data_IF_052888326811
#
_entry.id   IF_052888326811
#
_cell.length_a   1.000
_cell.length_b   1.000
_cell.length_c   1.000
_cell.angle_alpha   90.00
_cell.angle_beta   90.00
_cell.angle_gamma   90.00
#
_symmetry.space_group_name_H-M   'P 1'
#
loop_
_entity.id
_entity.type
_entity.pdbx_description
1 polymer ?
#
# COMPACT_ATOMS: atom_id res chain seq x y z
N UNK A 1 -6.36 61.96 -3.68
CA UNK A 1 -6.11 61.85 -1.93
C UNK A 1 -6.40 60.30 -2.17
N UNK A 2 -5.29 59.62 -0.89
CA UNK A 2 -5.71 58.83 -0.42
C UNK A 2 -6.43 58.72 0.77
N UNK A 3 -7.07 57.67 0.86
CA UNK A 3 -7.39 56.77 2.05
C UNK A 3 -6.98 55.58 2.34
N UNK A 4 -5.66 54.64 2.83
CA UNK A 4 -5.42 53.77 2.80
C UNK A 4 -6.27 53.32 4.11
N UNK A 5 -7.11 51.93 4.40
CA UNK A 5 -7.26 51.28 5.77
C UNK A 5 -7.40 49.73 4.80
N UNK A 6 -6.09 48.57 5.36
CA UNK A 6 -5.73 49.03 6.80
C UNK A 6 -5.77 47.71 7.20
N UNK A 7 -6.05 46.28 6.69
CA UNK A 7 -6.66 45.08 7.54
C UNK A 7 -5.22 44.13 7.54
N UNK A 8 -4.74 43.78 8.64
CA UNK A 8 -3.54 43.14 8.62
C UNK A 8 -3.85 41.70 8.55
N UNK A 9 -2.48 40.99 7.80
CA UNK A 9 -1.99 39.93 7.93
C UNK A 9 -1.77 39.33 9.48
N UNK A 10 -2.68 38.50 9.88
CA UNK A 10 -1.94 37.55 10.70
C UNK A 10 -1.28 36.55 10.34
N UNK A 11 0.38 35.97 10.40
CA UNK A 11 1.14 35.51 10.50
C UNK A 11 0.56 34.18 11.02
N UNK A 12 -0.27 33.08 10.35
CA UNK A 12 -0.54 32.07 11.38
C UNK A 12 -1.30 30.79 10.63
N UNK A 13 -1.90 30.78 9.88
CA UNK A 13 -2.44 30.06 9.18
C UNK A 13 -1.50 28.74 8.41
N UNK A 14 -1.20 28.08 9.33
CA UNK A 14 -0.61 26.29 9.04
C UNK A 14 -1.82 25.59 8.20
N UNK A 15 -1.92 26.15 6.75
CA UNK A 15 -2.72 25.46 5.89
C UNK A 15 -1.76 24.99 4.92
N UNK A 16 -1.58 23.72 4.82
CA UNK A 16 -0.90 22.91 3.37
C UNK A 16 -0.46 24.01 2.42
N UNK A 17 0.88 24.35 1.85
CA UNK A 17 0.71 25.16 1.16
C UNK A 17 0.22 24.66 -0.44
N UNK A 18 -0.36 25.12 -1.46
CA UNK A 18 -1.09 24.92 -2.42
C UNK A 18 -0.97 23.89 -3.14
N UNK A 19 0.59 23.31 -3.47
CA UNK A 19 1.43 22.54 -4.46
C UNK A 19 1.62 21.37 -3.82
N UNK A 20 1.43 21.00 -2.74
CA UNK A 20 1.39 19.53 -1.80
C UNK A 20 0.22 18.87 -2.86
N UNK A 21 0.57 18.30 -4.38
CA UNK A 21 -0.08 16.99 -4.40
C UNK A 21 -0.07 16.29 -3.27
N UNK A 22 -1.84 16.25 -2.95
CA UNK A 22 -2.22 14.58 -1.82
C UNK A 22 -1.80 13.55 -2.85
N UNK A 23 -0.87 12.82 -2.56
CA UNK A 23 -0.22 11.96 -3.25
C UNK A 23 -1.61 10.72 -2.61
N UNK A 24 -2.57 10.50 -4.04
CA UNK A 24 -3.45 9.61 -3.90
C UNK A 24 -3.17 8.45 -3.37
N UNK A 25 -3.74 7.72 -2.68
CA UNK A 25 -3.01 6.27 -2.62
C UNK A 25 -3.14 5.08 -4.09
N UNK A 26 -2.24 5.07 -4.05
CA UNK A 26 -1.96 4.20 -5.58
C UNK A 26 -3.37 3.32 -5.60
N UNK A 27 -3.97 3.37 -6.80
CA UNK A 27 -5.31 2.43 -7.24
C UNK A 27 -4.38 1.00 -7.26
N UNK A 28 -5.88 0.07 -7.00
CA UNK A 28 -5.03 -1.47 -6.82
C UNK A 28 -4.75 -1.45 -8.10
N UNK A 29 -4.45 -1.39 -9.65
CA UNK A 29 -4.25 -1.21 -10.62
C UNK A 29 -2.38 -0.74 -10.57
N UNK A 30 -2.50 0.01 -9.72
CA UNK A 30 -0.98 0.94 -9.97
C UNK A 30 0.03 0.29 -9.07
N UNK A 31 -1.02 -0.44 -7.77
CA UNK A 31 -0.09 -1.41 -6.97
C UNK A 31 0.30 -2.68 -7.67
N UNK A 32 -0.85 -3.27 -8.33
CA UNK A 32 -0.29 -4.34 -8.68
C UNK A 32 0.66 -4.35 -10.00
N UNK A 33 1.04 -3.61 -10.68
CA UNK A 33 1.82 -2.79 -11.90
C UNK A 33 3.21 -2.84 -11.07
N UNK A 34 3.43 -1.83 -10.16
CA UNK A 34 4.40 -1.71 -9.21
C UNK A 34 5.26 -2.72 -8.68
N UNK A 35 4.29 -3.79 -8.13
CA UNK A 35 4.65 -5.03 -7.21
C UNK A 35 5.23 -6.39 -8.22
N UNK A 36 4.49 -6.05 -9.80
CA UNK A 36 4.79 -7.11 -10.39
C UNK A 36 6.48 -6.67 -11.24
N UNK A 37 6.27 -5.29 -11.72
CA UNK A 37 7.53 -4.64 -12.08
C UNK A 37 8.82 -4.63 -10.83
N UNK A 38 8.60 -4.74 -9.74
CA UNK A 38 9.73 -5.46 -8.72
C UNK A 38 9.33 -6.81 -9.06
N UNK A 39 8.90 -7.67 -8.66
CA UNK A 39 9.16 -9.13 -8.97
C UNK A 39 9.62 -9.43 -10.67
N UNK A 40 9.50 -9.11 -11.19
CA UNK A 40 10.14 -8.86 -12.76
C UNK A 40 11.25 -8.38 -13.06
N UNK A 41 11.89 -7.64 -12.31
CA UNK A 41 13.40 -7.05 -12.09
C UNK A 41 14.35 -8.20 -11.36
N UNK A 42 13.86 -8.57 -10.36
CA UNK A 42 14.17 -9.38 -9.14
C UNK A 42 14.42 -10.56 -8.88
N UNK A 43 13.37 -11.16 -10.36
CA UNK A 43 13.30 -12.47 -10.22
C UNK A 43 13.45 -12.97 -11.91
N UNK A 44 13.77 -12.27 -12.75
CA UNK A 44 14.03 -12.30 -13.82
C UNK A 44 12.60 -12.49 -14.61
N UNK A 45 11.72 -12.81 -14.33
CA UNK A 45 10.71 -13.23 -15.03
C UNK A 45 10.54 -13.30 -16.69
N UNK A 46 9.50 -14.30 -16.93
CA UNK A 46 9.53 -14.37 -18.76
C UNK A 46 8.10 -13.35 -18.57
N UNK A 47 8.19 -13.14 -19.92
CA UNK A 47 7.04 -12.39 -20.14
C UNK A 47 5.53 -13.21 -19.81
N UNK A 48 5.43 -14.21 -20.00
CA UNK A 48 4.30 -14.94 -19.55
C UNK A 48 4.20 -15.02 -18.19
N UNK A 49 5.25 -14.93 -17.54
CA UNK A 49 5.87 -15.50 -16.00
C UNK A 49 4.92 -14.25 -15.72
N UNK A 50 5.29 -12.75 -16.01
CA UNK A 50 5.18 -11.66 -15.73
C UNK A 50 3.76 -11.55 -15.76
N UNK A 51 2.65 -11.78 -17.18
CA UNK A 51 1.55 -11.53 -17.25
C UNK A 51 0.66 -12.45 -16.22
N UNK A 52 1.12 -13.67 -15.71
CA UNK A 52 0.00 -14.47 -14.53
C UNK A 52 0.62 -14.06 -13.42
N UNK A 53 1.98 -13.10 -13.06
CA UNK A 53 2.23 -12.58 -11.56
C UNK A 53 1.15 -11.37 -11.56
N UNK A 54 1.05 -10.35 -12.94
CA UNK A 54 0.43 -9.27 -13.01
C UNK A 54 -1.16 -9.55 -12.27
N UNK A 55 -1.60 -10.13 -13.30
CA UNK A 55 -3.03 -11.03 -13.45
C UNK A 55 -3.44 -11.04 -11.87
N UNK A 56 -2.45 -11.95 -11.28
CA UNK A 56 -2.37 -12.21 -9.96
C UNK A 56 -2.90 -11.00 -8.56
N UNK A 57 -1.27 -10.26 -8.64
CA UNK A 57 -1.19 -9.05 -8.23
C UNK A 57 -2.53 -7.82 -8.23
N UNK A 58 -3.10 -7.96 -9.60
CA UNK A 58 -4.20 -7.07 -10.03
C UNK A 58 -5.37 -7.80 -9.02
N UNK A 59 -5.85 -8.94 -8.91
CA UNK A 59 -7.01 -9.63 -8.73
C UNK A 59 -6.64 -9.35 -6.74
N UNK A 60 -5.65 -9.83 -6.30
CA UNK A 60 -5.41 -9.51 -4.59
C UNK A 60 -5.67 -8.14 -4.20
N UNK A 61 -4.49 -6.94 -5.15
CA UNK A 61 -5.15 -5.90 -5.15
C UNK A 61 -6.16 -5.07 -4.66
N UNK A 62 -7.35 -5.45 -5.82
CA UNK A 62 -8.74 -5.24 -5.61
C UNK A 62 -9.21 -5.64 -4.55
N UNK A 63 -9.11 -7.06 -4.11
CA UNK A 63 -9.76 -7.68 -3.07
C UNK A 63 -9.39 -6.95 -1.69
N UNK A 64 -8.22 -6.58 -1.94
CA UNK A 64 -7.85 -5.61 -0.13
C UNK A 64 -7.93 -4.48 -0.41
N UNK A 65 -8.35 -3.45 -1.67
CA UNK A 65 -9.24 -2.37 -1.76
C UNK A 65 -10.14 -2.13 -1.23
N UNK A 66 -11.35 -3.57 -1.92
CA UNK A 66 -12.59 -3.63 -1.78
C UNK A 66 -13.09 -3.78 -0.32
N UNK A 67 -12.52 -4.56 0.54
CA UNK A 67 -12.28 -4.79 2.05
C UNK A 67 -12.06 -3.61 2.63
N UNK A 68 -10.85 -2.62 2.46
CA UNK A 68 -10.47 -1.38 2.66
C UNK A 68 -11.45 -0.51 2.76
N UNK A 69 -12.12 -0.37 1.90
CA UNK A 69 -13.32 0.79 1.34
C UNK A 69 -14.70 0.13 1.49
N UNK A 70 -14.87 -1.14 2.31
CA UNK A 70 -16.07 -1.46 2.80
C UNK A 70 -16.03 -1.61 4.60
N UNK A 71 -14.36 -1.48 4.83
CA UNK A 71 -13.98 -1.40 6.04
C UNK A 71 -14.34 0.29 6.67
N UNK A 72 -13.70 1.13 6.03
CA UNK A 72 -13.86 2.79 5.93
C UNK A 72 -15.36 3.40 5.92
N UNK A 73 -16.30 2.56 4.74
CA UNK A 73 -17.27 3.02 4.48
C UNK A 73 -18.56 2.69 6.13
N UNK A 74 -18.09 1.55 6.44
CA UNK A 74 -18.69 1.31 8.09
C UNK A 74 -18.34 2.50 9.05
N UNK A 75 -17.27 2.56 9.08
CA UNK A 75 -16.63 3.42 10.12
C UNK A 75 -17.17 5.13 9.60
N UNK A 76 -17.74 5.22 8.61
CA UNK A 76 -18.52 6.72 8.22
C UNK A 76 -19.71 6.31 8.80
N UNK A 77 -20.36 5.29 8.82
CA UNK A 77 -21.56 5.06 9.68
C UNK A 77 -21.86 5.05 10.82
N UNK A 78 -20.69 4.31 11.61
CA UNK A 78 -20.48 4.30 12.87
C UNK A 78 -19.85 5.25 13.34
N UNK A 79 -20.35 5.82 14.94
CA UNK A 79 -19.41 6.84 15.65
C UNK A 79 -18.10 6.70 15.03
N UNK A 80 -17.38 7.85 15.06
CA UNK A 80 -15.65 7.53 14.46
C UNK A 80 -14.55 7.14 15.52
N UNK A 81 -15.04 6.03 16.00
CA UNK A 81 -14.43 5.52 17.04
C UNK A 81 -13.46 4.61 16.45
N UNK A 82 -12.16 3.84 17.08
CA UNK A 82 -11.28 3.24 16.25
C UNK A 82 -11.84 1.62 16.26
N UNK A 83 -11.54 0.82 15.71
CA UNK A 83 -11.62 -0.40 15.11
C UNK A 83 -11.84 -1.29 16.86
N UNK A 84 -12.38 -2.08 17.70
CA UNK A 84 -11.62 -2.27 18.96
C UNK A 84 -10.91 -3.58 18.48
N UNK A 85 -9.22 -3.89 19.61
CA UNK A 85 -8.84 -4.82 19.73
C UNK A 85 -9.22 -6.22 18.84
N UNK A 86 -10.09 -6.86 19.39
CA UNK A 86 -10.51 -7.65 18.33
C UNK A 86 -10.73 -7.73 17.05
N UNK A 87 -11.41 -6.89 16.85
CA UNK A 87 -11.96 -6.41 14.99
C UNK A 87 -10.31 -6.08 14.57
N UNK A 88 -9.89 -5.19 15.13
CA UNK A 88 -8.19 -5.36 14.37
C UNK A 88 -7.65 -6.25 14.04
N UNK A 89 -7.25 -7.48 15.21
CA UNK A 89 -6.94 -8.62 15.22
C UNK A 89 -7.82 -9.21 13.65
N UNK A 90 -8.87 -9.81 13.68
CA UNK A 90 -9.80 -10.04 12.27
C UNK A 90 -9.28 -9.52 11.27
N UNK A 91 -9.03 -8.17 11.16
CA UNK A 91 -8.73 -7.46 10.24
C UNK A 91 -7.01 -8.11 9.84
N UNK A 92 -6.25 -8.64 11.04
CA UNK A 92 -4.49 -8.93 10.52
C UNK A 92 -5.15 -10.80 9.93
N UNK A 93 -5.71 -11.36 11.14
CA UNK A 93 -5.92 -12.77 10.37
C UNK A 93 -6.61 -13.06 8.89
N UNK A 94 -7.58 -12.02 8.47
CA UNK A 94 -8.05 -12.05 6.94
C UNK A 94 -7.23 -11.46 5.65
N UNK A 95 -6.22 -10.45 6.62
CA UNK A 95 -4.61 -9.94 5.65
C UNK A 95 -3.57 -11.16 5.14
N UNK A 96 -3.57 -11.47 6.45
CA UNK A 96 -2.28 -12.55 6.43
C UNK A 96 -3.01 -14.03 5.68
N UNK A 97 -4.82 -14.40 5.90
CA UNK A 97 -5.08 -15.24 5.08
C UNK A 97 -5.22 -15.07 3.56
N UNK A 98 -4.81 -14.10 2.77
CA UNK A 98 -5.23 -13.27 1.88
C UNK A 98 -3.94 -13.49 0.88
N UNK A 99 -2.57 -12.64 1.82
CA UNK A 99 -1.75 -12.53 1.79
C UNK A 99 -0.85 -14.71 1.10
N UNK A 100 -1.22 -15.17 2.00
CA UNK A 100 -0.96 -16.73 1.98
C UNK A 100 -1.71 -17.26 0.85
N UNK A 101 -2.96 -16.67 0.31
CA UNK A 101 -3.56 -17.69 -0.48
C UNK A 101 -2.52 -16.89 -2.08
N UNK A 102 -2.04 -15.79 -1.92
CA UNK A 102 -1.68 -15.09 -3.20
C UNK A 102 -0.26 -15.90 -3.38
N UNK A 103 0.46 -16.01 -1.89
CA UNK A 103 1.69 -16.38 -2.06
C UNK A 103 1.78 -17.86 -2.32
N UNK A 104 1.29 -19.21 -2.03
CA UNK A 104 0.71 -19.96 -2.33
C UNK A 104 0.23 -20.28 -4.10
N UNK A 105 -0.69 -19.15 -4.98
CA UNK A 105 -0.59 -18.98 -6.39
C UNK A 105 0.76 -18.63 -6.64
N UNK A 106 1.53 -17.63 -6.60
CA UNK A 106 2.55 -17.01 -6.76
C UNK A 106 3.57 -18.33 -6.98
N UNK A 107 3.69 -19.25 -6.17
CA UNK A 107 4.22 -20.49 -5.53
C UNK A 107 4.56 -21.33 -7.08
N UNK A 108 2.87 -21.47 -7.59
CA UNK A 108 2.89 -22.09 -8.63
C UNK A 108 3.23 -21.23 -9.86
N UNK A 109 3.55 -20.07 -10.17
CA UNK A 109 4.30 -19.68 -11.34
C UNK A 109 5.62 -19.18 -11.46
N UNK A 110 6.30 -19.35 -10.09
CA UNK A 110 7.89 -19.34 -10.30
C UNK A 110 8.51 -20.98 -10.42
N UNK A 111 9.78 -20.68 -11.11
CA UNK A 111 10.32 -21.90 -10.42
C UNK A 111 10.70 -21.91 -8.67
N UNK A 112 11.55 -22.92 -8.65
CA UNK A 112 11.90 -23.16 -7.38
C UNK A 112 13.22 -21.87 -6.96
N UNK A 113 14.10 -21.58 -7.97
CA UNK A 113 15.28 -20.62 -7.91
C UNK A 113 14.91 -19.44 -7.80
N UNK A 114 13.58 -18.79 -8.64
CA UNK A 114 12.78 -17.90 -8.37
C UNK A 114 12.29 -17.48 -7.00
N UNK A 115 11.27 -18.45 -6.68
CA UNK A 115 10.76 -18.75 -5.55
C UNK A 115 11.29 -18.51 -4.31
N UNK A 116 12.67 -18.78 -3.89
CA UNK A 116 13.69 -18.85 -3.19
C UNK A 116 14.13 -16.92 -3.24
N UNK A 117 14.26 -16.81 -4.06
CA UNK A 117 14.47 -15.50 -4.22
C UNK A 117 13.63 -14.25 -4.10
N UNK A 118 12.53 -14.97 -4.21
CA UNK A 118 11.19 -14.03 -3.63
C UNK A 118 11.03 -13.54 -2.03
N UNK A 119 11.30 -14.82 -1.53
CA UNK A 119 10.97 -15.01 -0.42
C UNK A 119 12.23 -14.50 0.73
N UNK A 120 13.16 -14.46 0.32
CA UNK A 120 14.12 -13.57 0.88
C UNK A 120 14.29 -12.12 0.56
N UNK A 121 13.77 -11.80 -0.64
CA UNK A 121 13.79 -10.15 -0.97
C UNK A 121 11.77 -9.46 -0.44
N UNK A 122 11.36 -9.99 -0.63
CA UNK A 122 9.95 -10.00 -0.25
C UNK A 122 10.21 -9.04 0.87
N UNK A 123 10.44 -9.05 2.13
CA UNK A 123 10.45 -8.07 2.81
C UNK A 123 11.07 -6.84 2.92
N UNK A 124 11.73 -6.53 1.84
CA UNK A 124 12.29 -5.40 1.35
C UNK A 124 12.21 -4.59 0.43
N UNK A 125 10.79 -5.44 -0.25
CA UNK A 125 9.62 -4.92 -1.30
C UNK A 125 9.10 -3.68 -0.89
N UNK A 126 8.69 -3.08 -0.02
CA UNK A 126 8.30 -2.04 0.28
C UNK A 126 8.75 -1.12 0.30
N UNK A 127 10.30 -1.19 0.86
CA UNK A 127 11.27 -0.02 0.77
C UNK A 127 11.60 0.28 -1.10
N UNK A 128 12.21 -1.02 -1.32
CA UNK A 128 11.87 -0.98 -2.59
C UNK A 128 11.38 -0.28 -3.19
N UNK A 129 10.35 -0.12 -3.13
CA UNK A 129 9.18 0.24 -4.14
C UNK A 129 8.86 1.60 -3.50
N UNK A 130 9.38 2.39 -2.69
CA UNK A 130 9.66 3.54 -2.26
C UNK A 130 8.92 4.13 -1.38
N UNK A 131 7.86 2.87 -1.04
CA UNK A 131 6.54 2.84 0.07
C UNK A 131 7.42 2.85 1.41
N UNK A 132 6.94 4.42 2.09
CA UNK A 132 7.20 4.57 3.07
C UNK A 132 6.90 3.15 4.19
N UNK A 133 8.04 2.56 4.94
CA UNK A 133 7.70 1.91 6.10
C UNK A 133 6.93 2.29 7.06
N UNK A 134 5.22 1.16 7.47
CA UNK A 134 4.72 1.66 8.47
C UNK A 134 5.45 2.24 9.98
N UNK A 135 5.02 3.46 9.91
CA UNK A 135 5.42 4.57 11.01
C UNK A 135 5.80 3.34 11.96
N UNK A 136 6.44 2.87 12.58
CA UNK A 136 6.70 2.24 13.87
C UNK A 136 7.88 1.00 13.30
N UNK A 137 8.43 0.46 12.30
CA UNK A 137 9.54 -0.15 12.37
C UNK A 137 10.68 0.46 11.04
N UNK A 138 11.36 1.04 12.46
CA UNK A 138 12.58 1.65 12.05
C UNK A 138 13.60 0.52 12.14
N UNK A 139 14.49 0.17 10.93
CA UNK A 139 15.00 -1.05 10.35
C UNK A 139 16.84 -0.30 11.33
N UNK A 140 16.77 -1.05 12.48
CA UNK A 140 17.63 -0.82 13.63
C UNK A 140 18.14 0.19 14.14
N UNK A 141 17.72 0.52 15.66
CA UNK A 141 19.09 0.76 16.26
C UNK A 141 19.47 -0.76 17.30
N UNK A 142 20.68 -0.35 17.45
CA UNK A 142 21.05 -1.66 18.12
C UNK A 142 20.99 -1.19 19.44
#
# INVERSE_FOLDING_TARGET
>A
MNILVGFAQAPGGFGPPPDMEMNQPPTPTEMAEQESKWMKKKLNLSKEQYEKVNALNLIYATIRSEKMSARMGQAKSQSREMPSQEAMQKIREEDQKLEQEKEAKLKGVFTAEQWETYQKKKKNMPQDMGMAPPAGIMPGNP
#
